data_IF_312002651849
#
_entry.id   IF_312002651849
#
_cell.length_a   1.000
_cell.length_b   1.000
_cell.length_c   1.000
_cell.angle_alpha   90.00
_cell.angle_beta   90.00
_cell.angle_gamma   90.00
#
_symmetry.space_group_name_H-M   'P 1'
#
loop_
_entity.id
_entity.type
_entity.pdbx_description
1 polymer ?
#
# COMPACT_ATOMS: atom_id res chain seq x y z
N UNK A 1 -33.19 -4.11 4.69
CA UNK A 1 -32.44 -3.39 4.62
C UNK A 1 -31.06 -3.55 4.85
N UNK A 2 -30.57 -4.35 5.71
CA UNK A 2 -29.80 -4.56 6.56
C UNK A 2 -28.81 -5.81 6.27
N UNK A 3 -29.53 -6.98 5.67
CA UNK A 3 -28.65 -7.65 5.25
C UNK A 3 -27.97 -7.40 3.98
N UNK A 4 -28.33 -6.37 3.16
CA UNK A 4 -27.47 -6.27 1.94
C UNK A 4 -26.13 -5.33 2.51
N UNK A 5 -25.98 -4.54 3.21
CA UNK A 5 -25.17 -3.82 3.83
C UNK A 5 -24.23 -4.28 4.37
N UNK A 6 -23.89 -5.10 4.83
CA UNK A 6 -23.21 -5.84 5.27
C UNK A 6 -22.05 -6.66 4.50
N UNK A 7 -23.18 -7.37 3.66
CA UNK A 7 -22.56 -7.90 2.40
C UNK A 7 -21.53 -7.22 1.56
N UNK A 8 -21.90 -6.17 1.13
CA UNK A 8 -21.26 -4.70 0.66
C UNK A 8 -20.44 -4.32 1.30
N UNK A 9 -19.82 -4.57 2.54
CA UNK A 9 -19.25 -3.99 3.73
C UNK A 9 -17.95 -5.27 3.53
N UNK A 10 -18.23 -6.34 3.57
CA UNK A 10 -17.47 -7.57 3.59
C UNK A 10 -16.83 -7.70 2.17
N UNK A 11 -17.77 -7.22 1.16
CA UNK A 11 -17.19 -7.71 -0.37
C UNK A 11 -16.23 -6.38 -0.71
N UNK A 12 -16.47 -5.11 -0.25
CA UNK A 12 -15.77 -3.88 -0.36
C UNK A 12 -14.02 -4.34 0.37
N UNK A 13 -14.29 -5.25 1.71
CA UNK A 13 -12.94 -4.99 2.67
C UNK A 13 -12.29 -6.39 2.08
N UNK A 14 -12.97 -7.03 1.08
CA UNK A 14 -12.44 -8.23 0.82
C UNK A 14 -11.77 -7.80 -0.53
N UNK A 15 -12.26 -6.84 -1.59
CA UNK A 15 -11.45 -6.23 -2.69
C UNK A 15 -10.64 -5.18 -2.53
N UNK A 16 -10.50 -4.55 -1.13
CA UNK A 16 -9.89 -3.56 -0.75
C UNK A 16 -8.37 -4.58 -0.05
N UNK A 17 -8.64 -5.90 0.40
CA UNK A 17 -7.46 -6.35 0.72
C UNK A 17 -6.74 -7.24 0.19
N UNK A 18 -7.46 -7.68 -1.16
CA UNK A 18 -6.95 -8.18 -2.47
C UNK A 18 -6.07 -7.00 -3.33
N UNK A 19 -6.98 -6.59 -3.57
CA UNK A 19 -6.23 -5.34 -4.19
C UNK A 19 -4.85 -4.93 -3.55
N UNK A 20 -5.06 -5.07 -2.40
CA UNK A 20 -3.18 -4.22 -1.30
C UNK A 20 -2.54 -5.27 -1.69
N UNK A 21 -2.80 -6.42 -2.08
CA UNK A 21 -1.98 -8.07 -1.48
C UNK A 21 -1.20 -7.88 -3.67
N UNK A 22 -2.31 -7.82 -4.56
CA UNK A 22 -2.06 -7.50 -5.53
C UNK A 22 -0.44 -6.67 -6.23
N UNK A 23 -1.21 -5.18 -5.47
CA UNK A 23 -0.45 -3.99 -5.15
C UNK A 23 1.18 -3.88 -5.29
N UNK A 24 1.00 -4.58 -3.93
CA UNK A 24 2.25 -5.22 -2.94
C UNK A 24 2.90 -6.19 -3.57
N UNK A 25 2.67 -7.36 -4.04
CA UNK A 25 3.57 -8.25 -5.20
C UNK A 25 4.22 -7.62 -6.52
N UNK A 26 3.04 -6.64 -6.75
CA UNK A 26 3.75 -6.19 -8.82
C UNK A 26 4.80 -5.02 -7.85
N UNK A 27 4.67 -4.23 -7.01
CA UNK A 27 5.88 -3.32 -6.42
C UNK A 27 7.21 -3.81 -6.28
N UNK A 28 6.40 -4.88 -5.26
CA UNK A 28 8.00 -5.87 -4.95
C UNK A 28 8.42 -6.64 -6.22
N UNK A 29 7.83 -6.87 -6.90
CA UNK A 29 8.56 -7.65 -8.33
C UNK A 29 9.38 -6.84 -9.32
N UNK A 30 8.87 -5.05 -9.05
CA UNK A 30 9.25 -4.17 -9.62
C UNK A 30 10.72 -3.66 -9.36
N UNK A 31 10.79 -3.39 -8.01
CA UNK A 31 11.67 -2.54 -6.65
C UNK A 31 12.38 -3.71 -6.91
N UNK A 32 12.32 -5.50 -6.47
CA UNK A 32 13.01 -6.17 -5.51
C UNK A 32 14.98 -5.93 -5.54
N UNK A 33 15.73 -5.77 -6.58
CA UNK A 33 17.21 -5.56 -6.61
C UNK A 33 17.38 -4.21 -6.79
N UNK A 34 16.87 -3.18 -7.43
CA UNK A 34 17.13 -1.26 -7.07
C UNK A 34 16.61 -1.26 -6.16
N UNK A 35 16.14 -1.69 -4.83
CA UNK A 35 15.93 -0.63 -3.31
C UNK A 35 17.01 -1.50 -3.01
N UNK A 36 17.80 -2.81 -3.05
CA UNK A 36 18.97 -3.67 -2.18
C UNK A 36 19.84 -2.21 -2.43
N UNK A 37 19.95 -2.10 -3.53
CA UNK A 37 21.37 -1.28 -3.80
C UNK A 37 20.86 0.54 -3.21
N UNK A 38 19.68 0.82 -3.77
CA UNK A 38 19.47 2.30 -3.18
C UNK A 38 19.53 2.60 -1.63
N UNK A 39 19.54 1.48 -0.59
CA UNK A 39 19.71 1.27 0.70
C UNK A 39 20.92 0.92 0.76
N UNK A 40 21.73 0.48 0.02
CA UNK A 40 23.04 0.62 0.42
C UNK A 40 23.99 1.78 0.11
N UNK A 41 23.61 2.80 -1.04
CA UNK A 41 23.88 3.71 -1.28
C UNK A 41 23.58 5.13 -0.67
N UNK A 42 22.42 5.44 -0.49
CA UNK A 42 21.63 6.50 0.20
C UNK A 42 21.81 6.27 1.94
N UNK A 43 22.13 5.40 2.64
CA UNK A 43 21.90 5.92 4.17
C UNK A 43 23.53 6.10 4.49
N UNK A 44 23.97 7.23 4.01
CA UNK A 44 25.42 7.87 4.37
C UNK A 44 25.30 8.94 5.57
N UNK A 45 24.03 8.84 5.87
CA UNK A 45 23.43 9.95 7.12
C UNK A 45 22.02 9.32 7.76
N UNK A 46 21.89 9.62 8.63
CA UNK A 46 20.80 9.23 9.52
C UNK A 46 19.18 10.38 9.22
N UNK A 47 19.68 11.23 8.42
CA UNK A 47 18.51 11.80 7.52
C UNK A 47 17.93 11.06 6.25
N UNK A 48 19.17 10.39 5.49
CA UNK A 48 19.20 10.01 4.31
C UNK A 48 18.96 8.49 4.54
N UNK A 49 19.29 8.01 5.42
CA UNK A 49 18.71 6.83 5.81
C UNK A 49 17.18 6.69 6.60
N UNK A 50 16.65 7.66 6.97
CA UNK A 50 14.97 8.29 7.50
C UNK A 50 14.44 8.23 6.04
N UNK A 51 14.93 8.83 5.65
CA UNK A 51 14.29 9.01 4.11
C UNK A 51 13.97 8.40 3.31
N UNK A 52 15.64 7.34 3.07
CA UNK A 52 15.35 6.22 2.08
C UNK A 52 14.43 4.73 2.42
N UNK A 53 14.52 4.90 4.03
CA UNK A 53 13.34 3.97 4.53
C UNK A 53 11.77 4.19 4.17
N UNK A 54 11.42 5.57 4.32
CA UNK A 54 10.19 6.02 4.16
C UNK A 54 9.84 6.12 2.39
N UNK A 55 11.09 6.54 1.64
CA UNK A 55 10.79 6.02 0.13
C UNK A 55 10.48 4.30 -0.43
N UNK A 56 11.44 3.59 0.25
CA UNK A 56 11.20 1.76 0.60
C UNK A 56 10.10 1.90 0.72
N UNK A 57 9.43 1.90 1.88
CA UNK A 57 8.20 1.52 2.32
C UNK A 57 7.10 1.91 1.55
N UNK A 58 7.35 3.24 0.64
CA UNK A 58 6.02 3.87 -0.04
C UNK A 58 6.23 2.76 -1.17
N UNK A 59 7.27 2.32 -1.27
CA UNK A 59 7.25 1.63 -2.88
C UNK A 59 6.99 0.21 -2.59
N UNK A 60 7.40 -0.68 -1.53
CA UNK A 60 7.35 -2.01 -1.24
C UNK A 60 5.94 -2.31 -0.56
N UNK A 61 5.93 -1.49 0.40
CA UNK A 61 4.45 -1.51 0.96
C UNK A 61 4.40 -2.77 2.12
N UNK A 62 5.33 -3.47 2.50
CA UNK A 62 5.56 -4.72 3.07
C UNK A 62 7.13 -4.53 4.27
N UNK A 63 6.63 -3.82 5.62
CA UNK A 63 7.44 -4.15 6.60
C UNK A 63 8.08 -5.41 6.79
N UNK A 64 7.26 -6.87 6.62
CA UNK A 64 8.23 -7.64 6.42
C UNK A 64 9.42 -8.10 6.01
N UNK A 65 8.93 -7.58 4.48
CA UNK A 65 9.40 -7.79 3.29
C UNK A 65 11.43 -6.59 3.81
N UNK A 66 11.22 -5.30 4.09
CA UNK A 66 11.87 -4.27 4.20
C UNK A 66 12.60 -4.74 5.03
N UNK A 67 12.29 -5.37 6.68
CA UNK A 67 13.22 -5.47 7.98
C UNK A 67 14.00 -6.93 7.66
N UNK A 68 13.59 -7.97 6.59
CA UNK A 68 14.34 -8.78 6.06
C UNK A 68 15.25 -8.39 5.21
N UNK A 69 15.12 -7.32 4.26
CA UNK A 69 15.73 -6.94 3.49
C UNK A 69 17.35 -6.38 4.48
N UNK A 70 16.71 -5.55 5.49
CA UNK A 70 17.83 -4.62 6.58
C UNK A 70 18.64 -5.75 7.01
N UNK A 71 18.24 -6.88 7.80
CA UNK A 71 18.63 -7.70 8.43
C UNK A 71 19.63 -8.41 7.56
N UNK A 72 19.42 -8.71 6.18
CA UNK A 72 20.34 -9.33 5.51
C UNK A 72 21.57 -8.29 5.03
N UNK A 73 21.11 -7.07 4.65
CA UNK A 73 22.11 -6.15 4.34
C UNK A 73 23.04 -5.45 5.69
N UNK A 74 22.60 -5.78 6.89
CA UNK A 74 23.46 -5.70 8.24
C UNK A 74 23.98 -7.11 8.55
N UNK A 75 24.14 -8.20 7.87
CA UNK A 75 24.60 -9.48 8.26
C UNK A 75 25.73 -9.71 7.19
N UNK A 76 25.56 -8.97 5.87
CA UNK A 76 26.70 -8.91 5.14
C UNK A 76 27.31 -7.61 5.39
N UNK A 77 27.54 -6.70 5.94
CA UNK A 77 28.21 -5.82 6.53
C UNK A 77 28.16 -4.41 5.60
N UNK A 78 26.87 -4.62 4.70
CA UNK A 78 26.77 -3.54 3.52
C UNK A 78 25.77 -2.47 3.99
N UNK A 79 25.53 -2.70 5.54
CA UNK A 79 25.02 -1.54 6.05
C UNK A 79 25.52 -1.73 7.59
N UNK A 80 25.63 -0.62 8.68
CA UNK A 80 25.60 -0.50 9.87
C UNK A 80 24.07 -0.94 10.92
N UNK A 81 24.25 -1.39 11.71
CA UNK A 81 23.00 -1.20 13.02
C UNK A 81 22.47 0.03 12.91
N UNK A 82 23.51 1.36 12.83
CA UNK A 82 22.96 2.41 13.31
C UNK A 82 22.37 3.09 11.99
N UNK A 83 22.32 2.59 10.60
CA UNK A 83 21.66 2.65 9.58
C UNK A 83 20.98 2.14 9.17
N UNK A 84 20.89 0.89 9.85
CA UNK A 84 19.74 -0.02 9.65
C UNK A 84 17.91 0.47 10.27
N UNK A 85 18.77 0.52 11.35
CA UNK A 85 17.84 1.90 12.52
C UNK A 85 17.09 2.75 12.02
N UNK A 86 18.02 3.60 11.64
CA UNK A 86 17.52 4.83 10.78
C UNK A 86 16.34 4.88 9.37
N UNK A 87 16.83 3.33 9.07
CA UNK A 87 15.59 2.94 7.69
C UNK A 87 14.61 2.41 8.72
N UNK A 88 14.67 1.83 9.39
CA UNK A 88 13.62 1.43 10.09
C UNK A 88 12.31 2.83 10.65
N UNK A 89 12.96 3.27 11.69
CA UNK A 89 12.65 4.59 11.73
C UNK A 89 11.72 5.07 10.26
N UNK A 90 12.54 5.82 9.13
CA UNK A 90 12.25 6.01 8.12
C UNK A 90 10.51 5.12 7.92
N UNK A 91 11.09 4.08 7.34
CA UNK A 91 10.22 3.20 7.12
C UNK A 91 8.62 3.01 7.44
N UNK A 92 8.60 2.96 9.16
CA UNK A 92 7.47 3.60 9.62
C UNK A 92 6.63 4.81 9.40
N UNK A 93 7.43 5.48 9.37
CA UNK A 93 6.72 7.04 9.13
C UNK A 93 6.39 7.04 7.59
N UNK A 94 6.93 5.48 6.20
CA UNK A 94 6.67 5.81 5.20
C UNK A 94 5.08 4.65 5.02
N UNK A 95 4.84 4.23 6.13
CA UNK A 95 3.04 3.40 6.21
C UNK A 95 2.57 4.93 6.29
N UNK A 96 2.46 5.63 7.13
CA UNK A 96 1.43 7.39 7.30
C UNK A 96 1.49 7.55 6.20
N UNK A 97 2.82 8.05 5.17
CA UNK A 97 2.63 8.41 3.60
C UNK A 97 2.11 8.05 2.86
N UNK A 98 1.79 6.14 2.92
CA UNK A 98 0.78 5.80 2.24
C UNK A 98 -0.45 5.89 2.75
N UNK A 99 -0.65 5.61 3.58
CA UNK A 99 -2.32 6.13 4.18
C UNK A 99 -2.88 7.70 4.02
N UNK A 100 -1.99 8.21 3.44
CA UNK A 100 -2.37 9.75 3.38
C UNK A 100 -2.42 9.74 1.50
N UNK A 101 -1.55 9.51 1.09
CA UNK A 101 -1.59 9.07 -0.53
C UNK A 101 -2.85 8.20 -0.93
N UNK A 102 -3.03 7.24 -0.45
CA UNK A 102 -4.57 6.83 -0.79
C UNK A 102 -5.95 7.47 -0.01
N UNK A 103 -5.54 8.50 0.98
CA UNK A 103 -7.07 9.22 1.27
C UNK A 103 -7.30 10.35 0.26
N UNK A 104 -6.33 10.41 -1.12
CA UNK A 104 -6.60 11.36 -2.09
C UNK A 104 -7.57 11.61 -2.54
N UNK A 105 -9.00 11.85 -2.33
CA UNK A 105 -10.41 11.47 -2.90
C UNK A 105 -10.73 10.93 -4.45
N UNK A 106 -9.73 11.80 -5.23
CA UNK A 106 -9.90 12.41 -6.42
C UNK A 106 -9.65 10.89 -7.60
N UNK A 107 -8.97 10.06 -6.89
CA UNK A 107 -8.58 8.98 -8.14
C UNK A 107 -9.63 7.83 -7.49
N UNK A 108 -10.47 7.67 -6.55
CA UNK A 108 -11.70 6.83 -6.12
C UNK A 108 -12.69 7.20 -7.49
N UNK A 109 -13.01 8.26 -8.15
CA UNK A 109 -14.06 7.23 -9.73
C UNK A 109 -12.98 6.87 -10.69
N UNK A 110 -11.96 6.99 -10.51
CA UNK A 110 -11.47 6.38 -12.24
C UNK A 110 -10.71 4.99 -11.34
N UNK A 111 -11.50 4.44 -10.07
CA UNK A 111 -10.71 2.67 -9.69
C UNK A 111 -11.25 2.38 -10.70
N UNK A 112 -12.45 1.95 -11.19
CA UNK A 112 -13.05 1.07 -12.58
C UNK A 112 -11.95 0.77 -13.47
N UNK A 113 -11.24 2.08 -13.70
CA UNK A 113 -10.84 2.35 -15.39
C UNK A 113 -9.24 1.62 -15.28
N UNK A 114 -8.70 2.06 -13.72
CA UNK A 114 -7.46 1.27 -13.31
C UNK A 114 -7.37 -0.17 -13.28
N UNK A 115 -8.82 -0.88 -12.30
CA UNK A 115 -9.12 -1.96 -12.45
C UNK A 115 -8.99 -2.79 -14.24
N UNK A 116 -9.53 -2.17 -15.35
CA UNK A 116 -9.55 -2.18 -16.93
C UNK A 116 -8.45 -2.51 -16.91
N UNK A 117 -7.68 -1.22 -17.26
CA UNK A 117 -6.48 -1.12 -17.47
C UNK A 117 -5.50 -2.17 -17.26
N UNK A 118 -5.19 -1.84 -15.63
CA UNK A 118 -4.55 -3.10 -15.43
C UNK A 118 -4.60 -4.43 -15.33
N UNK A 119 -5.71 -4.87 -15.35
CA UNK A 119 -6.45 -6.51 -15.66
C UNK A 119 -5.51 -6.79 -17.25
N UNK A 120 -6.51 -5.67 -18.28
CA UNK A 120 -5.81 -5.76 -19.30
C UNK A 120 -4.58 -6.05 -19.70
N UNK A 121 -3.46 -4.90 -19.00
CA UNK A 121 -2.06 -4.97 -19.12
C UNK A 121 -0.97 -6.03 -19.01
N UNK A 122 -2.20 -6.62 -17.69
CA UNK A 122 -1.44 -8.22 -16.97
C UNK A 122 -1.94 -9.47 -17.78
N UNK A 123 -2.74 -8.84 -18.90
CA UNK A 123 -3.33 -10.57 -19.21
C UNK A 123 -2.70 -10.43 -20.81
N UNK A 124 -2.80 -9.23 -21.63
CA UNK A 124 -1.58 -9.24 -22.51
C UNK A 124 -0.59 -8.83 -22.81
N UNK A 125 0.19 -8.76 -21.53
CA UNK A 125 1.59 -8.60 -21.51
C UNK A 125 2.32 -9.71 -21.02
N UNK A 126 1.88 -10.86 -20.70
CA UNK A 126 2.30 -11.78 -19.64
C UNK A 126 4.05 -12.28 -20.29
N UNK A 127 3.83 -11.93 -21.44
CA UNK A 127 6.01 -12.33 -21.61
C UNK A 127 6.54 -11.32 -21.37
N UNK A 128 6.37 -10.10 -21.06
CA UNK A 128 6.93 -8.63 -20.76
C UNK A 128 7.23 -8.87 -19.15
N UNK A 129 7.59 -9.33 -18.73
CA UNK A 129 8.12 -9.00 -16.78
C UNK A 129 7.32 -7.45 -16.75
N UNK A 130 8.27 -6.16 -17.19
CA UNK A 130 8.26 -5.17 -16.52
C UNK A 130 6.43 -4.74 -16.52
N UNK A 131 5.88 -4.47 -18.19
CA UNK A 131 4.60 -4.20 -18.30
C UNK A 131 3.42 -5.11 -17.63
N UNK A 132 3.84 -6.72 -17.46
CA UNK A 132 3.03 -7.38 -16.52
C UNK A 132 2.98 -7.09 -15.22
N UNK A 133 4.03 -6.77 -14.04
CA UNK A 133 4.22 -6.13 -12.85
C UNK A 133 3.47 -5.11 -12.71
N UNK A 134 3.44 -3.91 -14.00
CA UNK A 134 2.88 -2.81 -14.21
C UNK A 134 1.69 -2.83 -14.24
N UNK A 135 1.01 -3.56 -14.72
CA UNK A 135 -0.33 -3.74 -15.27
C UNK A 135 -0.83 -5.00 -13.49
N UNK A 136 -0.24 -5.41 -12.89
CA UNK A 136 -1.38 -5.57 -11.38
C UNK A 136 -0.86 -4.58 -10.55
N UNK A 137 0.24 -4.02 -10.84
CA UNK A 137 0.44 -2.60 -9.32
C UNK A 137 -1.04 -2.17 -9.80
N UNK A 138 -1.43 -1.53 -11.00
CA UNK A 138 -2.69 -0.57 -11.37
C UNK A 138 -4.14 -1.17 -11.28
N UNK A 139 -3.82 -2.46 -11.29
CA UNK A 139 -5.21 -3.40 -11.01
C UNK A 139 -5.21 -3.63 -9.68
N UNK A 140 -4.01 -3.81 -8.88
CA UNK A 140 -4.18 -4.00 -7.34
C UNK A 140 -5.05 -2.50 -6.96
N UNK A 141 -4.05 -0.93 -7.17
CA UNK A 141 -4.67 0.27 -6.86
C UNK A 141 -6.01 0.47 -7.44
N UNK A 142 -6.57 -0.22 -8.50
CA UNK A 142 -7.92 0.05 -8.48
C UNK A 142 -8.81 -0.74 -8.22
N UNK A 143 -8.24 -1.80 -7.24
CA UNK A 143 -9.23 -2.76 -6.32
C UNK A 143 -9.29 -2.63 -5.02
N UNK A 144 -8.44 -1.57 -4.92
CA UNK A 144 -7.76 -0.55 -3.40
C UNK A 144 -9.27 0.59 -3.47
N UNK A 145 -8.97 1.38 -4.60
CA UNK A 145 -9.75 2.45 -4.85
C UNK A 145 -11.47 1.84 -4.90
N UNK A 146 -11.60 0.70 -5.47
CA UNK A 146 -13.12 -0.05 -5.88
C UNK A 146 -13.70 -0.30 -4.56
N UNK A 147 -12.70 -0.88 -3.71
CA UNK A 147 -12.90 -1.44 -2.34
C UNK A 147 -13.53 -0.42 -1.28
N UNK A 148 -12.72 0.56 -1.03
CA UNK A 148 -12.98 1.97 -0.43
C UNK A 148 -13.97 2.64 -0.58
N UNK A 149 -14.59 2.54 -2.26
CA UNK A 149 -16.14 3.16 -2.78
C UNK A 149 -17.11 2.02 -1.91
N UNK A 150 -16.84 0.75 -2.23
CA UNK A 150 -17.89 0.17 -1.63
C UNK A 150 -17.87 0.24 0.04
N UNK A 151 -17.33 0.48 0.38
CA UNK A 151 -16.78 0.53 1.74
C UNK A 151 -17.57 1.89 2.69
N UNK A 152 -17.56 2.92 1.89
CA UNK A 152 -17.91 4.30 1.86
C UNK A 152 -19.49 4.54 1.79
N UNK A 153 -20.05 3.99 0.72
CA UNK A 153 -20.84 3.72 0.21
C UNK A 153 -21.74 3.33 1.51
N UNK A 154 -21.47 1.97 1.94
CA UNK A 154 -22.06 1.43 3.18
C UNK A 154 -22.26 2.15 4.60
N UNK A 155 -21.12 3.08 4.42
CA UNK A 155 -20.80 3.49 6.29
C UNK A 155 -21.32 5.10 6.07
N UNK A 156 -21.55 5.94 5.03
CA UNK A 156 -22.18 6.79 4.80
C UNK A 156 -23.89 7.52 5.87
N UNK A 157 -24.62 6.20 5.32
CA UNK A 157 -26.20 6.20 5.85
C UNK A 157 -25.84 5.72 7.69
N UNK A 158 -24.50 5.42 8.25
CA UNK A 158 -24.40 5.46 9.65
C UNK A 158 -23.83 6.39 9.99
N UNK A 159 -23.65 7.59 9.88
CA UNK A 159 -22.86 8.85 10.22
C UNK A 159 -24.13 9.70 10.31
N UNK A 160 -25.60 9.38 10.14
CA UNK A 160 -26.91 9.84 10.29
C UNK A 160 -27.31 9.30 11.05
N UNK A 161 -27.47 8.67 11.99
CA UNK A 161 -27.82 7.93 12.92
C UNK A 161 -27.67 8.50 14.65
N UNK A 162 -28.41 9.03 15.40
CA UNK A 162 -28.29 9.54 16.20
C UNK A 162 -27.75 8.80 17.28
N UNK A 163 -27.58 7.55 17.24
CA UNK A 163 -27.23 6.36 18.32
C UNK A 163 -25.62 5.88 18.11
N UNK A 164 -25.41 6.39 16.66
CA UNK A 164 -23.67 6.43 16.37
C UNK A 164 -23.02 7.48 17.07
N UNK A 165 -23.71 8.89 16.63
CA UNK A 165 -22.75 10.24 17.23
C UNK A 165 -22.73 10.37 18.82
N UNK A 166 -24.10 9.36 19.66
CA UNK A 166 -23.70 9.43 21.04
C UNK A 166 -22.65 7.82 21.06
N UNK A 167 -22.58 7.14 20.78
CA UNK A 167 -21.81 6.13 20.79
C UNK A 167 -19.88 6.83 20.80
N UNK A 168 -19.76 7.58 19.80
CA UNK A 168 -18.39 8.37 19.16
C UNK A 168 -18.10 9.51 19.77
N UNK A 169 -19.33 10.51 20.59
CA UNK A 169 -19.33 11.17 21.35
C UNK A 169 -18.51 10.73 22.84
N UNK A 170 -18.84 9.54 23.07
CA UNK A 170 -18.09 9.10 24.47
C UNK A 170 -16.63 8.48 24.69
N UNK A 171 -15.63 8.53 23.19
CA UNK A 171 -14.84 8.31 23.17
C UNK A 171 -13.58 9.81 22.67
N UNK A 172 -14.43 10.96 22.34
CA UNK A 172 -13.64 12.48 22.50
C UNK A 172 -13.25 12.58 24.41
#
# INVERSE_FOLDING_TARGET
>A
MTEFSWLVLLGGLTFFFFGLTYARRGLQSLAGDRMRLAIAHLTGNRFAALGTGALITVVLQSSTATILMLMSLASTGLLSLTQAFGVILGADIGTTLVVILISIKKISDYALLLVILGFFLEWVFKNSKGIYYTGRVLFGFGLIFYGMKLMTATAAPLAGDPNYQILFGVFE
#
